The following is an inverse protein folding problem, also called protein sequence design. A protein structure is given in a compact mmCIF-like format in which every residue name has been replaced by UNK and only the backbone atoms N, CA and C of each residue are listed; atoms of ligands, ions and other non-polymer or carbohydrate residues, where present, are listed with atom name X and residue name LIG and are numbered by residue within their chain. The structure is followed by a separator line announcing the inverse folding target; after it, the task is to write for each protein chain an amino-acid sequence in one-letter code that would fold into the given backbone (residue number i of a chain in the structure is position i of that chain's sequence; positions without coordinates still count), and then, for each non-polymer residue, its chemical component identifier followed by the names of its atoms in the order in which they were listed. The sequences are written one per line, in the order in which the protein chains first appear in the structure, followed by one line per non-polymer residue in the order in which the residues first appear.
data_IF_013287765235
#
_entry.id   IF_013287765235
#
_cell.length_a   1.000
_cell.length_b   1.000
_cell.length_c   1.000
_cell.angle_alpha   90.00
_cell.angle_beta   90.00
_cell.angle_gamma   90.00
#
_symmetry.space_group_name_H-M   'P 1'
#
loop_
_entity.id
_entity.type
_entity.pdbx_description
1 polymer ?
#
# COMPACT_ATOMS: atom_id res chain seq x y z
N UNK A 1 -70.27 -20.94 -12.27
CA UNK A 1 -68.71 -21.41 -12.18
C UNK A 1 -67.88 -20.09 -13.04
N UNK A 2 -67.39 -18.93 -12.18
CA UNK A 2 -66.71 -17.47 -13.03
C UNK A 2 -64.97 -17.72 -12.80
N UNK A 3 -64.41 -17.90 -13.92
CA UNK A 3 -63.03 -18.10 -14.40
C UNK A 3 -62.08 -16.87 -14.29
N UNK A 4 -61.60 -16.72 -13.00
CA UNK A 4 -60.92 -15.39 -12.30
C UNK A 4 -59.51 -15.16 -13.16
N UNK A 5 -59.27 -14.48 -14.45
CA UNK A 5 -58.58 -14.23 -15.23
C UNK A 5 -57.55 -13.33 -14.22
N UNK A 6 -56.33 -13.16 -13.62
CA UNK A 6 -56.08 -12.77 -13.09
C UNK A 6 -54.84 -12.45 -13.91
N UNK A 7 -55.12 -10.67 -14.63
CA UNK A 7 -53.90 -10.23 -15.57
C UNK A 7 -52.61 -9.61 -14.47
N UNK A 8 -51.76 -10.33 -14.81
CA UNK A 8 -49.94 -9.58 -13.92
C UNK A 8 -49.71 -8.32 -14.90
N UNK A 9 -49.75 -7.11 -13.90
CA UNK A 9 -49.11 -5.76 -14.65
C UNK A 9 -47.98 -6.01 -15.10
N UNK A 10 -47.01 -5.53 -16.58
CA UNK A 10 -46.06 -5.63 -16.63
C UNK A 10 -45.46 -4.87 -16.59
N UNK A 11 -44.61 -4.63 -16.28
CA UNK A 11 -43.36 -3.70 -15.66
C UNK A 11 -42.80 -3.24 -16.57
N UNK A 12 -43.05 -1.99 -16.70
CA UNK A 12 -42.49 -1.08 -18.77
C UNK A 12 -40.53 -0.87 -18.03
N UNK A 13 -40.26 -0.73 -19.43
CA UNK A 13 -38.19 -0.57 -19.35
C UNK A 13 -38.06 0.34 -18.03
N UNK A 14 -37.15 0.06 -17.31
CA UNK A 14 -36.30 0.23 -16.57
C UNK A 14 -35.75 2.11 -16.75
N UNK A 15 -36.45 3.22 -16.84
CA UNK A 15 -35.25 4.45 -16.79
C UNK A 15 -34.36 4.54 -15.85
N UNK A 16 -34.51 4.18 -14.97
CA UNK A 16 -33.46 4.02 -14.16
C UNK A 16 -32.41 3.61 -14.12
N UNK A 17 -32.01 2.22 -15.24
CA UNK A 17 -30.52 1.68 -15.84
C UNK A 17 -29.62 2.51 -15.87
N UNK A 18 -30.21 3.49 -17.05
CA UNK A 18 -29.29 4.29 -17.64
C UNK A 18 -28.55 5.37 -17.07
N UNK A 19 -28.88 5.74 -16.15
CA UNK A 19 -28.70 6.94 -14.99
C UNK A 19 -28.24 6.48 -13.74
N UNK A 20 -27.55 5.07 -13.36
CA UNK A 20 -27.35 4.15 -12.58
C UNK A 20 -25.96 4.29 -13.01
N UNK A 21 -25.94 4.13 -14.63
CA UNK A 21 -24.62 3.22 -15.46
C UNK A 21 -23.66 4.79 -15.74
N UNK A 22 -24.52 5.88 -16.16
CA UNK A 22 -24.15 7.40 -16.10
C UNK A 22 -23.48 7.74 -14.52
N UNK A 23 -23.92 7.65 -13.62
CA UNK A 23 -22.96 7.78 -12.20
C UNK A 23 -21.88 7.14 -11.96
N UNK A 24 -22.26 5.92 -13.02
CA UNK A 24 -20.93 4.76 -11.99
C UNK A 24 -19.42 5.50 -12.90
N UNK A 25 -19.53 5.92 -14.11
CA UNK A 25 -18.88 6.63 -15.14
C UNK A 25 -18.37 7.22 -14.60
N UNK A 26 -18.89 8.61 -14.26
CA UNK A 26 -18.72 9.73 -13.44
C UNK A 26 -17.38 9.46 -12.40
N UNK A 27 -18.12 8.21 -11.33
CA UNK A 27 -17.79 7.83 -10.21
C UNK A 27 -16.42 7.28 -10.61
N UNK A 28 -16.43 6.48 -11.69
CA UNK A 28 -15.00 5.75 -12.11
C UNK A 28 -13.43 6.98 -12.58
N UNK A 29 -13.94 8.07 -12.94
CA UNK A 29 -12.86 9.59 -13.59
C UNK A 29 -12.49 9.67 -12.43
N UNK A 30 -13.43 10.32 -11.66
CA UNK A 30 -12.75 10.94 -10.00
C UNK A 30 -11.97 10.12 -9.38
N UNK A 31 -12.68 8.83 -9.25
CA UNK A 31 -11.67 7.83 -8.20
C UNK A 31 -10.37 7.85 -8.97
N UNK A 32 -10.44 7.71 -10.23
CA UNK A 32 -9.13 7.48 -11.26
C UNK A 32 -8.05 8.42 -10.41
N UNK A 33 -8.83 9.51 -10.99
CA UNK A 33 -7.56 10.65 -11.01
C UNK A 33 -7.52 11.27 -9.28
N UNK A 34 -8.02 10.71 -8.23
CA UNK A 34 -7.37 10.24 -7.10
C UNK A 34 -6.73 9.73 -6.80
N UNK A 35 -6.66 8.30 -7.44
CA UNK A 35 -5.82 7.23 -7.52
C UNK A 35 -4.54 7.90 -8.23
N UNK A 36 -4.64 8.36 -9.03
CA UNK A 36 -3.44 8.89 -9.93
C UNK A 36 -2.66 10.22 -9.06
N UNK A 37 -3.51 10.96 -8.50
CA UNK A 37 -3.12 12.05 -7.61
C UNK A 37 -2.19 11.71 -6.19
N UNK A 38 -2.92 10.38 -5.81
CA UNK A 38 -1.51 9.66 -5.03
C UNK A 38 -0.59 8.76 -5.27
N UNK A 39 -0.53 8.38 -6.10
CA UNK A 39 0.22 7.47 -7.23
C UNK A 39 1.10 8.79 -7.46
N UNK A 40 1.09 9.51 -8.20
CA UNK A 40 1.80 10.93 -8.04
C UNK A 40 2.20 11.59 -6.74
N UNK A 41 1.92 11.59 -6.32
CA UNK A 41 2.33 11.99 -4.82
C UNK A 41 3.19 11.52 -3.96
N UNK A 42 2.89 9.69 -4.19
CA UNK A 42 4.32 8.91 -3.01
C UNK A 42 5.11 8.97 -4.43
N UNK A 43 5.25 8.96 -5.57
CA UNK A 43 6.25 9.20 -6.69
C UNK A 43 7.18 10.77 -6.26
N UNK A 44 6.33 11.66 -5.75
CA UNK A 44 6.94 12.99 -5.72
C UNK A 44 7.47 13.00 -4.63
N UNK A 45 6.82 12.36 -3.49
CA UNK A 45 7.70 12.23 -2.25
C UNK A 45 9.03 11.48 -1.84
N UNK A 46 8.72 10.13 -2.68
CA UNK A 46 10.13 9.41 -3.20
C UNK A 46 11.36 10.20 -3.74
N UNK A 47 10.85 11.17 -4.94
CA UNK A 47 11.97 11.48 -5.54
C UNK A 47 12.39 12.68 -4.44
N UNK A 48 11.60 13.46 -3.91
CA UNK A 48 11.85 14.90 -2.74
C UNK A 48 13.18 13.98 -1.75
N UNK A 49 12.37 12.96 -1.21
CA UNK A 49 13.58 11.82 0.08
C UNK A 49 14.55 12.04 -0.39
N UNK A 50 14.96 11.32 -2.33
CA UNK A 50 16.09 11.39 -2.43
C UNK A 50 17.19 12.48 -2.64
N UNK A 51 16.42 13.10 -2.86
CA UNK A 51 17.23 14.60 -3.40
C UNK A 51 17.60 15.17 -1.94
N UNK A 52 17.18 15.10 -0.72
CA UNK A 52 17.25 15.44 0.46
C UNK A 52 18.46 14.61 1.27
N UNK A 53 18.07 13.49 0.80
CA UNK A 53 19.38 12.35 1.24
C UNK A 53 20.63 12.33 0.89
N UNK A 54 20.61 12.87 -1.26
CA UNK A 54 21.13 13.19 -1.94
C UNK A 54 22.29 14.48 -1.29
N UNK A 55 21.49 15.51 -0.51
CA UNK A 55 22.12 16.70 -0.35
C UNK A 55 22.86 16.72 1.15
N UNK A 56 21.64 15.91 2.31
CA UNK A 56 22.88 15.65 3.31
C UNK A 56 23.69 14.54 3.24
N UNK A 57 23.99 13.78 2.35
CA UNK A 57 24.55 12.51 2.47
C UNK A 57 26.22 13.24 1.90
N UNK A 58 26.34 14.23 1.86
CA UNK A 58 27.72 14.89 1.70
C UNK A 58 28.46 13.94 2.20
N UNK A 59 28.91 14.40 3.54
CA UNK A 59 29.92 14.02 4.70
C UNK A 59 30.32 12.42 4.33
N UNK A 60 29.08 11.47 4.99
CA UNK A 60 29.28 10.27 4.87
C UNK A 60 30.05 9.62 3.22
N UNK A 61 29.02 10.15 2.10
CA UNK A 61 29.85 9.38 0.45
C UNK A 61 31.13 9.92 0.61
N UNK A 62 31.63 11.01 1.12
CA UNK A 62 33.34 10.96 0.92
C UNK A 62 34.43 10.64 1.83
N UNK A 63 33.73 10.10 3.18
CA UNK A 63 34.17 10.11 3.93
C UNK A 63 34.45 7.85 4.04
N UNK A 64 33.32 7.43 4.05
CA UNK A 64 33.29 6.23 4.70
C UNK A 64 33.18 5.11 2.96
N UNK A 65 32.79 5.55 1.65
CA UNK A 65 33.26 4.52 0.88
C UNK A 65 32.56 3.21 0.84
N UNK A 66 33.03 2.18 0.27
CA UNK A 66 32.80 0.84 0.57
C UNK A 66 32.06 0.07 1.89
N UNK A 67 33.29 1.21 3.06
CA UNK A 67 33.56 0.01 4.05
C UNK A 67 32.39 1.18 5.04
N UNK A 68 31.26 1.72 4.86
CA UNK A 68 30.40 2.51 5.05
C UNK A 68 29.30 1.00 5.22
N UNK A 69 29.39 0.05 4.70
CA UNK A 69 28.41 -1.37 4.57
C UNK A 69 29.04 -2.54 5.82
N UNK A 70 30.44 -2.28 6.04
CA UNK A 70 30.81 -2.76 6.66
C UNK A 70 31.31 -2.08 8.69
N UNK A 71 31.23 -0.66 8.38
CA UNK A 71 31.09 -0.15 9.79
C UNK A 71 29.85 -0.30 10.86
N UNK A 72 30.25 -0.78 11.73
CA UNK A 72 29.09 -1.37 12.78
C UNK A 72 28.99 0.23 13.99
N UNK A 73 30.06 0.96 13.71
CA UNK A 73 30.04 2.16 14.74
C UNK A 73 28.74 3.08 14.03
N UNK A 74 28.02 3.52 14.89
CA UNK A 74 27.22 4.77 14.78
C UNK A 74 27.26 5.90 15.73
N UNK A 75 27.78 6.68 15.32
CA UNK A 75 28.19 7.94 16.27
C UNK A 75 28.13 9.14 15.50
N UNK A 76 27.05 10.11 15.85
CA UNK A 76 26.71 11.30 15.47
C UNK A 76 27.56 12.29 16.11
N UNK A 77 28.27 12.01 17.05
CA UNK A 77 29.15 13.10 17.78
C UNK A 77 29.99 13.54 16.50
N UNK A 78 30.77 12.28 16.34
CA UNK A 78 31.90 12.41 15.80
C UNK A 78 31.80 12.12 13.93
N UNK A 79 30.87 12.09 13.86
CA UNK A 79 30.43 11.73 12.41
C UNK A 79 31.17 10.13 11.79
N UNK A 80 30.72 9.80 12.59
CA UNK A 80 31.24 8.27 12.31
C UNK A 80 29.64 7.72 11.95
N UNK A 81 29.46 6.80 10.50
CA UNK A 81 28.09 6.38 10.02
C UNK A 81 28.32 5.17 9.82
N UNK A 82 28.04 4.02 10.19
CA UNK A 82 28.05 2.44 9.91
C UNK A 82 26.53 2.92 9.34
N UNK A 83 26.12 1.36 8.19
CA UNK A 83 24.78 0.73 8.03
C UNK A 83 24.54 -0.26 8.38
N UNK A 84 25.70 -0.84 8.90
CA UNK A 84 25.16 -2.31 9.26
C UNK A 84 24.15 -2.38 10.48
N UNK A 85 23.98 -1.15 11.59
CA UNK A 85 23.20 -1.44 13.07
C UNK A 85 21.55 -1.28 12.26
N UNK A 86 21.43 -0.55 11.14
CA UNK A 86 20.17 -0.19 10.59
C UNK A 86 20.02 -1.21 9.56
N UNK A 87 20.83 -2.01 8.75
CA UNK A 87 20.33 -3.11 7.98
C UNK A 87 20.40 -4.15 8.82
N UNK A 88 20.87 -4.23 10.21
CA UNK A 88 20.00 -5.12 11.43
C UNK A 88 19.11 -5.24 11.72
N UNK A 89 18.85 -4.13 12.50
CA UNK A 89 17.59 -3.39 12.70
C UNK A 89 16.28 -3.82 12.33
N UNK A 90 16.45 -3.51 10.93
CA UNK A 90 15.31 -3.74 8.89
C UNK A 90 15.02 -5.50 9.46
N UNK A 91 16.51 -5.99 9.34
CA UNK A 91 16.32 -7.42 9.47
C UNK A 91 15.34 -8.29 10.34
N UNK A 92 15.90 -7.95 11.97
CA UNK A 92 15.49 -8.20 12.88
C UNK A 92 14.04 -8.39 13.48
N UNK A 93 13.62 -6.63 12.87
CA UNK A 93 12.26 -6.16 13.05
C UNK A 93 11.19 -7.08 12.33
N UNK A 94 11.34 -6.93 10.89
CA UNK A 94 10.78 -7.89 9.62
C UNK A 94 10.89 -9.14 10.05
N UNK A 95 11.91 -10.21 10.50
CA UNK A 95 11.72 -11.12 11.19
C UNK A 95 10.98 -11.92 12.15
N UNK A 96 10.92 -10.87 13.17
CA UNK A 96 9.94 -10.74 14.41
C UNK A 96 8.37 -10.33 13.89
N UNK A 97 8.36 -9.57 12.96
CA UNK A 97 7.08 -9.44 12.20
C UNK A 97 6.60 -10.44 11.55
N UNK A 98 7.19 -11.23 10.87
CA UNK A 98 7.03 -12.65 10.16
C UNK A 98 6.45 -13.43 11.46
N UNK A 99 7.68 -13.54 11.78
CA UNK A 99 7.08 -14.40 12.89
C UNK A 99 6.04 -14.79 13.38
N UNK A 100 5.17 -13.63 14.23
CA UNK A 100 3.89 -13.29 14.61
C UNK A 100 2.99 -13.19 13.41
N UNK A 101 3.08 -12.34 12.55
CA UNK A 101 2.38 -12.34 10.73
C UNK A 101 1.89 -13.80 10.82
N UNK A 102 2.86 -15.15 10.34
CA UNK A 102 2.85 -16.27 9.62
C UNK A 102 1.76 -17.07 10.31
N UNK A 103 2.29 -17.18 11.97
CA UNK A 103 1.01 -18.31 12.42
C UNK A 103 -0.46 -17.71 12.84
N UNK A 104 -0.64 -16.34 12.77
CA UNK A 104 -1.24 -15.42 12.67
C UNK A 104 -2.66 -15.92 11.83
N UNK A 105 -1.59 -15.77 10.60
CA UNK A 105 -2.10 -15.71 8.75
C UNK A 105 -2.68 -17.13 8.84
N UNK A 106 -1.58 -17.87 9.24
CA UNK A 106 -2.40 -19.53 9.12
C UNK A 106 -3.40 -20.09 9.50
N UNK A 107 -3.44 -19.33 11.05
CA UNK A 107 -4.42 -20.10 11.78
C UNK A 107 -5.90 -19.44 11.15
N UNK A 108 -6.07 -17.83 11.12
CA UNK A 108 -7.55 -17.37 10.24
C UNK A 108 -7.31 -18.13 8.76
N UNK A 109 -6.62 -18.54 7.89
CA UNK A 109 -6.75 -19.13 6.75
C UNK A 109 -7.16 -20.63 6.80
N UNK A 110 -6.72 -21.58 7.69
CA UNK A 110 -7.46 -23.06 8.27
C UNK A 110 -9.23 -22.42 8.29
N UNK A 111 -9.64 -21.31 9.85
CA UNK A 111 -10.21 -21.59 10.35
C UNK A 111 -11.58 -20.74 8.71
N UNK A 112 -11.08 -20.06 8.39
CA UNK A 112 -12.00 -19.64 7.02
C UNK A 112 -12.07 -20.87 5.79
N UNK A 113 -11.32 -21.82 5.67
CA UNK A 113 -11.41 -22.89 5.10
C UNK A 113 -11.73 -24.18 5.05
N UNK A 114 -12.44 -24.00 6.84
CA UNK A 114 -13.20 -24.90 7.17
C UNK A 114 -14.78 -24.45 7.60
N UNK A 115 -14.77 -23.45 7.53
CA UNK A 115 -16.15 -22.60 8.13
C UNK A 115 -16.87 -21.87 6.59
N UNK A 116 -16.15 -21.87 5.43
CA UNK A 116 -16.44 -21.49 4.23
C UNK A 116 -16.99 -22.41 3.49
#
# INVERSE_FOLDING_TARGET
MATTTTTVPSAGPVAGLRSFLFRLREGDEIARMITFLFAASVVLVTLLLVFVLWQGSVLPRHKFGFNFFHTSVWDPIFDQFGALPFIYGTLVTSAVSLFVAVPLGIGAAIFLAELA
#
